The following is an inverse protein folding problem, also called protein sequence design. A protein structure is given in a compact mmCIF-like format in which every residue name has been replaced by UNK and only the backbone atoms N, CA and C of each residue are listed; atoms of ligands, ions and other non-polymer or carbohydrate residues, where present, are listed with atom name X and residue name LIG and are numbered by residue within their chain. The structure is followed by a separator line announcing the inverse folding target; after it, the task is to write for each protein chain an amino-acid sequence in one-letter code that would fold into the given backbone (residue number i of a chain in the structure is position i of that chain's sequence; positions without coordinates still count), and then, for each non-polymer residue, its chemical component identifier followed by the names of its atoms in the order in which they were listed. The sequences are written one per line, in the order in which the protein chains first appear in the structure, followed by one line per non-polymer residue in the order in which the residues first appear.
data_IF_131904913681
#
_entry.id   IF_131904913681
#
_cell.length_a   1.000
_cell.length_b   1.000
_cell.length_c   1.000
_cell.angle_alpha   90.00
_cell.angle_beta   90.00
_cell.angle_gamma   90.00
#
_symmetry.space_group_name_H-M   'P 1'
#
loop_
_entity.id
_entity.type
_entity.pdbx_description
1 polymer ?
#
# COMPACT_ATOMS: atom_id res chain seq x y z
N UNK A 1 -1.49 15.55 10.57
CA UNK A 1 -0.66 15.48 9.24
C UNK A 1 -1.51 14.86 8.63
N UNK A 2 -1.99 15.78 7.19
CA UNK A 2 -2.15 15.02 6.17
C UNK A 2 -2.00 13.58 5.39
N UNK A 3 -1.04 13.32 5.89
CA UNK A 3 0.16 11.82 5.03
C UNK A 3 -0.35 10.81 6.10
N UNK A 4 -0.57 9.19 5.56
CA UNK A 4 -0.71 8.49 6.44
C UNK A 4 0.12 7.39 5.65
N UNK A 5 -0.12 6.29 5.95
CA UNK A 5 0.30 4.77 6.17
C UNK A 5 -0.98 3.91 5.59
N UNK A 6 -0.83 3.16 4.86
CA UNK A 6 -1.16 1.78 4.06
C UNK A 6 -0.64 0.55 4.33
N UNK A 7 -0.96 -0.36 4.55
CA UNK A 7 0.20 -1.86 5.06
C UNK A 7 -0.63 -2.73 4.52
N UNK A 8 -0.29 -3.75 4.01
CA UNK A 8 -0.52 -5.07 3.15
C UNK A 8 0.39 -6.40 3.48
N UNK A 9 0.03 -6.96 4.20
CA UNK A 9 0.83 -8.34 4.43
C UNK A 9 0.06 -9.59 3.31
N UNK A 10 1.90 -10.03 2.91
CA UNK A 10 1.86 -10.85 1.70
C UNK A 10 2.23 -12.28 2.74
N UNK A 11 2.87 -13.12 1.80
CA UNK A 11 2.80 -14.39 2.71
C UNK A 11 4.71 -14.72 3.04
N UNK A 12 5.54 -13.70 2.33
CA UNK A 12 7.18 -13.26 2.57
C UNK A 12 7.54 -11.84 2.62
N UNK A 13 6.36 -10.96 2.43
CA UNK A 13 6.96 -9.99 2.71
C UNK A 13 5.95 -8.64 3.45
N UNK A 14 6.21 -7.64 3.87
CA UNK A 14 4.70 -6.58 4.19
C UNK A 14 5.17 -5.45 3.04
N UNK A 15 4.27 -5.30 2.81
CA UNK A 15 4.38 -4.05 1.70
C UNK A 15 3.73 -2.71 2.17
N UNK A 16 4.11 -1.54 2.51
CA UNK A 16 4.13 -0.36 3.28
C UNK A 16 4.11 0.96 1.89
N UNK A 17 3.11 1.52 2.14
CA UNK A 17 2.97 2.59 1.16
C UNK A 17 2.63 3.91 2.20
N UNK A 18 3.67 5.01 2.37
CA UNK A 18 3.18 5.96 2.86
C UNK A 18 2.91 7.18 1.95
N UNK A 19 1.75 7.63 2.30
CA UNK A 19 1.78 8.61 1.38
C UNK A 19 1.51 10.10 2.42
N UNK A 20 1.16 11.52 1.30
CA UNK A 20 1.05 12.69 1.77
C UNK A 20 0.60 13.06 0.89
N UNK A 21 -0.12 14.58 1.62
CA UNK A 21 -0.92 15.21 0.17
C UNK A 21 -0.07 15.57 -0.62
N UNK A 22 -0.91 15.18 -1.95
CA UNK A 22 -2.12 15.89 -2.96
C UNK A 22 -2.61 14.42 -2.61
N UNK A 23 -2.18 13.11 -2.61
CA UNK A 23 -2.43 11.57 -2.86
C UNK A 23 -3.15 11.57 -1.97
N UNK A 24 -4.63 11.17 -2.30
CA UNK A 24 -6.10 10.69 -1.29
C UNK A 24 -5.71 9.42 -1.26
N UNK A 25 -5.98 8.85 0.46
CA UNK A 25 -6.04 7.52 0.49
C UNK A 25 -6.25 6.32 -0.17
N UNK A 26 -7.72 6.72 -0.71
CA UNK A 26 -7.80 5.25 -1.60
C UNK A 26 -6.85 5.21 -3.03
N UNK A 27 -6.30 6.37 -3.57
CA UNK A 27 -5.41 5.91 -4.74
C UNK A 27 -4.24 5.27 -3.87
N UNK A 28 -3.79 5.69 -2.90
CA UNK A 28 -2.49 4.91 -2.35
C UNK A 28 -2.85 3.25 -1.96
N UNK A 29 -3.82 2.97 -1.47
CA UNK A 29 -4.41 1.49 -1.13
C UNK A 29 -4.25 0.88 -2.38
N UNK A 30 -5.30 1.69 -3.87
CA UNK A 30 -5.11 0.64 -5.07
C UNK A 30 -3.60 0.42 -5.35
N UNK A 31 -2.61 1.07 -4.90
CA UNK A 31 -1.31 0.54 -5.20
C UNK A 31 -0.44 -0.44 -4.26
N UNK A 32 -0.91 -0.55 -3.14
CA UNK A 32 -0.39 -1.32 -2.34
C UNK A 32 -1.08 -1.97 -1.79
N UNK A 33 -2.39 -2.66 -2.46
CA UNK A 33 -2.95 -3.72 -2.37
C UNK A 33 -2.80 -4.02 -4.06
N UNK A 34 -2.64 -3.84 -5.46
CA UNK A 34 -2.33 -4.24 -6.45
C UNK A 34 -0.30 -4.26 -6.27
N UNK A 35 0.39 -4.00 -5.61
CA UNK A 35 1.61 -4.31 -5.18
C UNK A 35 1.95 -6.12 -4.35
N UNK A 36 0.47 -5.94 -3.68
CA UNK A 36 0.40 -6.57 -2.37
C UNK A 36 0.11 -8.39 -3.30
N UNK A 37 -0.70 -8.07 -4.17
CA UNK A 37 -1.21 -9.19 -4.88
C UNK A 37 -0.19 -9.59 -5.79
N UNK A 38 0.34 -9.36 -6.72
CA UNK A 38 1.82 -9.72 -7.32
C UNK A 38 2.59 -10.68 -6.22
N UNK A 39 3.16 -9.69 -5.27
CA UNK A 39 3.87 -10.49 -4.41
C UNK A 39 2.96 -11.74 -3.27
N UNK A 40 2.21 -11.61 -3.41
CA UNK A 40 1.33 -12.75 -2.78
C UNK A 40 0.94 -14.24 -3.39
N UNK A 41 1.27 -13.78 -4.79
CA UNK A 41 0.96 -15.22 -5.38
C UNK A 41 2.18 -15.49 -6.36
N UNK A 42 3.36 -15.11 -5.84
CA UNK A 42 4.46 -15.13 -6.45
C UNK A 42 5.34 -16.61 -4.99
#
# INVERSE_FOLDING_TARGET
GSGGITIKKTNQALVIGIYDEPMAPGQCNKVVEGLGDYLYDQ
#
